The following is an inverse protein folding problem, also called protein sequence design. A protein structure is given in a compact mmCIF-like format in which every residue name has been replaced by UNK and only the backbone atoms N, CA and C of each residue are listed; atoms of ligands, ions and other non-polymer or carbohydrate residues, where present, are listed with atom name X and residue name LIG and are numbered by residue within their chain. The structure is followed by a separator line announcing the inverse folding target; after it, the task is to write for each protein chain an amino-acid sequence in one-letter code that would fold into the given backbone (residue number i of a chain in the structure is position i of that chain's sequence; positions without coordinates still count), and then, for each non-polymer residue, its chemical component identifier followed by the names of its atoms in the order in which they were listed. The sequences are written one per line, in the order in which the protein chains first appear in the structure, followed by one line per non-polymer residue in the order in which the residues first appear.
data_IF_232840275863
#
_entry.id   IF_232840275863
#
_cell.length_a   1.000
_cell.length_b   1.000
_cell.length_c   1.000
_cell.angle_alpha   90.00
_cell.angle_beta   90.00
_cell.angle_gamma   90.00
#
_symmetry.space_group_name_H-M   'P 1'
#
loop_
_entity.id
_entity.type
_entity.pdbx_description
1 polymer ?
#
# COMPACT_ATOMS: atom_id res chain seq x y z
N UNK A 1 -8.37 -37.07 -10.09
CA UNK A 1 -8.44 -35.31 -10.75
C UNK A 1 -7.78 -34.88 -9.76
N UNK A 2 -7.04 -34.09 -9.76
CA UNK A 2 -6.03 -33.43 -8.79
C UNK A 2 -6.79 -32.17 -8.98
N UNK A 3 -7.22 -31.55 -8.00
CA UNK A 3 -7.00 -30.13 -7.48
C UNK A 3 -6.29 -29.03 -7.48
N UNK A 4 -6.28 -27.57 -8.70
CA UNK A 4 -5.63 -26.74 -8.87
C UNK A 4 -5.49 -25.88 -7.37
N UNK A 5 -4.19 -26.55 -6.77
CA UNK A 5 -4.15 -25.27 -5.61
C UNK A 5 -3.72 -24.06 -6.46
N UNK A 6 -4.36 -22.74 -6.37
CA UNK A 6 -4.01 -21.79 -7.06
C UNK A 6 -3.79 -20.91 -5.90
N UNK A 7 -2.31 -21.00 -4.74
CA UNK A 7 -1.87 -20.38 -3.81
C UNK A 7 -1.02 -19.38 -4.73
N UNK A 8 -1.10 -17.99 -4.08
CA UNK A 8 -0.07 -17.18 -5.02
C UNK A 8 1.24 -17.40 -4.42
N UNK A 9 2.33 -18.20 -5.68
CA UNK A 9 3.42 -18.37 -5.42
C UNK A 9 4.49 -17.22 -5.23
N UNK A 10 5.12 -16.84 -4.12
CA UNK A 10 6.24 -16.20 -4.11
C UNK A 10 7.57 -17.25 -4.09
N UNK A 11 7.85 -16.80 -5.36
CA UNK A 11 9.18 -17.23 -6.15
C UNK A 11 10.33 -16.22 -5.37
N UNK A 12 11.17 -16.96 -3.94
CA UNK A 12 11.66 -16.43 -3.59
C UNK A 12 13.07 -17.19 -4.19
N UNK A 13 14.12 -16.34 -5.31
CA UNK A 13 15.14 -16.84 -5.74
C UNK A 13 16.45 -17.07 -4.71
N UNK A 14 16.57 -18.59 -4.64
CA UNK A 14 17.71 -18.95 -3.96
C UNK A 14 18.50 -19.02 -5.24
N UNK A 15 19.37 -17.72 -4.90
CA UNK A 15 20.59 -17.67 -5.55
C UNK A 15 21.55 -17.71 -4.71
N UNK A 16 22.25 -19.13 -4.21
CA UNK A 16 23.40 -19.20 -3.83
C UNK A 16 24.21 -20.71 -4.78
N UNK A 17 24.92 -20.12 -5.66
CA UNK A 17 26.19 -20.87 -6.04
C UNK A 17 26.97 -20.10 -6.49
N UNK A 18 28.17 -20.55 -5.72
CA UNK A 18 29.46 -20.01 -5.79
C UNK A 18 30.34 -20.17 -7.46
N UNK A 19 30.58 -18.78 -7.87
CA UNK A 19 31.81 -18.69 -8.58
C UNK A 19 32.86 -17.47 -7.74
N UNK A 20 34.17 -17.88 -8.08
CA UNK A 20 34.99 -17.14 -7.56
C UNK A 20 35.25 -16.45 -9.11
N UNK A 21 35.92 -15.17 -8.62
CA UNK A 21 36.62 -14.72 -10.30
C UNK A 21 35.87 -13.27 -10.17
N UNK A 22 37.45 -12.78 -10.08
CA UNK A 22 37.53 -11.30 -10.74
C UNK A 22 36.98 -10.26 -11.07
N UNK A 23 37.50 -9.14 -10.04
CA UNK A 23 36.76 -7.66 -9.71
C UNK A 23 36.82 -6.93 -10.61
N UNK A 24 35.61 -6.85 -11.30
CA UNK A 24 35.37 -5.42 -12.35
C UNK A 24 34.27 -5.14 -12.06
N UNK A 25 33.56 -4.09 -11.14
CA UNK A 25 32.20 -3.16 -11.14
C UNK A 25 31.33 -3.64 -11.97
N UNK A 26 30.31 -4.40 -12.11
CA UNK A 26 29.32 -3.74 -12.80
C UNK A 26 28.65 -2.52 -12.99
N UNK A 27 28.60 -1.68 -13.44
CA UNK A 27 27.87 -0.84 -13.18
C UNK A 27 26.63 -1.04 -14.45
N UNK A 28 25.11 -0.99 -13.24
CA UNK A 28 24.13 -1.03 -13.54
C UNK A 28 23.97 0.37 -14.16
N UNK A 29 23.98 0.17 -15.90
CA UNK A 29 23.48 1.32 -16.64
C UNK A 29 22.18 1.00 -17.00
N UNK A 30 21.48 1.33 -16.66
CA UNK A 30 19.89 1.54 -16.23
C UNK A 30 18.84 2.58 -15.38
N UNK A 31 19.70 3.54 -15.88
CA UNK A 31 18.99 4.57 -15.30
C UNK A 31 17.88 5.24 -16.12
N UNK A 32 17.02 4.61 -15.09
CA UNK A 32 15.81 6.19 -15.03
C UNK A 32 16.18 7.23 -14.39
N UNK A 33 16.12 8.28 -14.86
CA UNK A 33 17.38 9.70 -14.25
C UNK A 33 17.10 10.33 -13.11
N UNK A 34 18.02 10.21 -12.31
CA UNK A 34 18.67 10.48 -10.21
C UNK A 34 17.04 11.79 -10.35
N UNK A 35 16.42 12.48 -11.28
CA UNK A 35 16.09 13.89 -10.96
C UNK A 35 14.79 13.76 -11.09
N UNK A 36 13.77 12.65 -11.34
CA UNK A 36 12.46 12.65 -11.54
C UNK A 36 11.72 11.43 -10.78
N UNK A 37 12.55 11.26 -9.01
CA UNK A 37 12.03 10.05 -8.41
C UNK A 37 10.99 11.14 -7.67
N UNK A 38 9.70 10.81 -7.39
CA UNK A 38 8.78 10.70 -6.57
C UNK A 38 8.20 10.00 -5.67
N UNK A 39 8.32 9.78 -4.28
CA UNK A 39 8.07 8.99 -3.44
C UNK A 39 6.38 9.31 -2.31
N UNK A 40 6.22 8.80 -1.54
CA UNK A 40 4.63 9.43 -0.78
C UNK A 40 5.32 8.88 0.42
N UNK A 41 4.19 9.70 1.82
CA UNK A 41 4.18 9.16 2.68
C UNK A 41 2.78 9.28 3.02
N UNK A 42 2.01 8.03 3.33
CA UNK A 42 0.49 7.84 3.13
C UNK A 42 -0.36 7.43 4.42
N UNK A 43 -0.01 8.66 5.51
CA UNK A 43 -0.70 8.01 6.92
C UNK A 43 -1.93 7.72 6.42
N UNK A 44 -2.90 7.35 7.17
CA UNK A 44 -4.40 7.17 7.28
C UNK A 44 -4.67 7.44 8.70
N UNK A 45 -6.14 7.96 8.88
CA UNK A 45 -6.26 9.13 10.25
C UNK A 45 -7.11 8.33 11.16
N UNK A 46 -6.97 7.36 10.74
CA UNK A 46 -7.72 5.76 11.33
C UNK A 46 -6.97 5.59 12.64
N UNK A 47 -5.68 6.19 13.20
CA UNK A 47 -5.09 5.64 13.97
C UNK A 47 -4.00 6.79 14.58
N UNK A 48 -3.20 7.18 15.74
CA UNK A 48 -2.36 7.37 15.39
C UNK A 48 -1.03 6.85 14.95
N UNK A 49 0.18 7.80 14.34
CA UNK A 49 1.60 7.01 13.85
C UNK A 49 2.09 5.94 15.31
N UNK A 50 2.18 4.93 14.50
CA UNK A 50 2.99 4.01 15.21
C UNK A 50 4.18 3.20 14.71
N UNK A 51 5.30 2.82 15.32
CA UNK A 51 6.64 2.13 14.93
C UNK A 51 6.87 1.56 13.63
N UNK A 52 6.00 0.62 13.28
CA UNK A 52 5.72 -0.09 11.70
C UNK A 52 5.84 0.93 10.51
N UNK A 53 4.68 2.10 10.90
CA UNK A 53 4.24 2.93 9.92
C UNK A 53 5.77 4.11 9.98
N UNK A 54 6.24 4.23 11.07
CA UNK A 54 7.20 5.27 11.03
C UNK A 54 8.58 4.68 10.13
N UNK A 55 8.60 3.49 10.57
CA UNK A 55 9.56 2.15 9.54
C UNK A 55 9.54 2.58 8.16
N UNK A 56 8.48 2.06 7.57
CA UNK A 56 8.04 2.36 6.36
C UNK A 56 7.90 3.50 5.65
N UNK A 57 7.73 4.69 6.38
CA UNK A 57 7.91 5.76 6.11
C UNK A 57 9.67 6.62 6.08
N UNK A 58 9.99 6.10 6.89
CA UNK A 58 11.68 6.01 6.99
C UNK A 58 12.17 5.58 5.70
N UNK A 59 12.33 4.35 5.18
CA UNK A 59 12.45 3.59 4.02
C UNK A 59 12.22 4.31 2.93
N UNK A 60 10.59 4.59 2.13
CA UNK A 60 10.20 5.68 1.86
C UNK A 60 11.04 7.32 1.62
N UNK A 61 10.90 7.97 2.70
CA UNK A 61 11.72 8.88 2.41
C UNK A 61 12.79 8.72 2.16
N UNK A 62 14.05 7.93 2.65
CA UNK A 62 15.31 7.43 2.45
C UNK A 62 15.71 7.46 0.97
N UNK A 63 14.50 6.41 0.51
CA UNK A 63 14.86 6.44 -0.76
C UNK A 63 14.66 7.13 -2.07
N UNK A 64 13.52 8.46 -1.55
CA UNK A 64 13.04 9.76 -2.89
C UNK A 64 14.31 10.04 -2.22
N UNK A 65 14.98 10.66 -1.36
CA UNK A 65 15.61 12.08 -0.89
C UNK A 65 16.93 10.89 -1.23
N UNK A 66 17.72 10.03 -1.14
CA UNK A 66 18.82 9.30 -1.69
C UNK A 66 19.02 10.11 -3.05
N UNK A 67 17.67 9.59 -3.84
CA UNK A 67 17.68 9.50 -5.32
C UNK A 67 17.79 11.31 -6.19
N UNK A 68 17.34 12.37 -4.65
CA UNK A 68 17.22 14.00 -5.09
C UNK A 68 16.01 14.27 -5.65
N UNK A 69 15.39 13.11 -5.27
CA UNK A 69 13.49 13.30 -5.81
C UNK A 69 12.84 13.92 -4.69
N UNK A 70 11.61 14.44 -5.30
CA UNK A 70 10.42 14.35 -4.37
C UNK A 70 9.78 14.20 -3.30
N UNK A 71 9.36 14.38 -2.22
CA UNK A 71 8.42 13.67 -1.40
C UNK A 71 6.85 14.65 -1.01
N UNK A 72 6.00 13.38 -1.16
CA UNK A 72 4.50 14.08 -1.32
C UNK A 72 3.79 13.22 0.43
N UNK A 73 3.10 14.22 0.97
CA UNK A 73 2.34 14.00 2.47
C UNK A 73 1.22 13.70 1.61
N UNK A 74 -0.01 12.15 1.76
CA UNK A 74 -0.75 12.73 1.49
C UNK A 74 -1.89 11.80 2.43
N UNK A 75 -2.87 12.53 3.09
CA UNK A 75 -3.49 12.08 4.05
C UNK A 75 -4.77 11.56 3.57
N UNK A 76 -4.52 9.89 4.51
CA UNK A 76 -6.06 9.14 3.42
C UNK A 76 -7.18 8.82 4.28
N UNK A 77 -7.77 9.82 4.34
CA UNK A 77 -8.67 10.42 4.95
C UNK A 77 -10.39 10.26 4.84
N UNK A 78 -10.20 9.23 3.46
CA UNK A 78 -11.74 8.97 3.04
C UNK A 78 -12.42 7.38 3.64
N UNK A 79 -11.97 7.24 4.83
CA UNK A 79 -12.82 6.38 5.56
C UNK A 79 -13.21 6.58 6.33
N UNK A 80 -14.52 8.09 6.72
CA UNK A 80 -14.54 9.09 7.28
C UNK A 80 -15.06 8.48 8.59
N UNK A 81 -16.01 7.31 8.51
CA UNK A 81 -16.74 6.34 10.25
C UNK A 81 -15.31 6.20 11.15
N UNK A 82 -13.95 5.64 10.76
CA UNK A 82 -12.91 5.29 11.26
C UNK A 82 -11.90 6.43 11.77
N UNK A 83 -12.45 7.31 11.02
CA UNK A 83 -11.31 9.00 11.26
C UNK A 83 -11.65 9.40 12.37
N UNK A 84 -10.50 9.64 13.39
CA UNK A 84 -10.65 10.67 14.77
C UNK A 84 -10.30 11.45 14.75
N UNK A 85 -10.85 12.79 15.35
CA UNK A 85 -10.76 13.81 15.21
C UNK A 85 -9.60 14.53 15.54
N UNK A 86 -8.83 15.03 14.89
CA UNK A 86 -6.99 15.78 15.07
C UNK A 86 -6.42 14.40 14.87
N UNK A 87 -6.78 13.45 14.67
CA UNK A 87 -5.62 12.55 14.26
C UNK A 87 -4.68 12.54 12.47
N UNK A 88 -4.92 13.22 11.65
CA UNK A 88 -4.29 13.52 10.45
C UNK A 88 -3.62 14.92 11.08
N UNK A 89 -3.94 15.81 11.98
CA UNK A 89 -3.22 16.87 11.98
C UNK A 89 -1.88 15.82 13.83
N UNK A 90 -2.29 14.97 14.36
CA UNK A 90 -1.23 14.54 14.67
C UNK A 90 -0.19 13.70 14.15
N UNK A 91 -0.77 13.20 13.00
CA UNK A 91 0.58 12.27 11.93
C UNK A 91 1.20 13.12 11.66
N UNK A 92 0.94 14.18 11.14
CA UNK A 92 1.98 15.50 10.27
C UNK A 92 2.86 15.47 11.50
N UNK A 93 2.43 16.68 12.52
CA UNK A 93 3.01 16.72 14.05
C UNK A 93 4.32 15.59 14.38
N UNK A 94 3.55 14.32 14.63
CA UNK A 94 4.55 13.01 14.99
C UNK A 94 5.75 12.97 13.61
N UNK A 95 5.15 13.62 12.49
CA UNK A 95 5.98 12.95 11.35
C UNK A 95 7.19 14.25 11.35
N UNK A 96 7.33 15.50 11.39
CA UNK A 96 7.52 16.51 11.67
C UNK A 96 8.84 16.45 12.80
N UNK A 97 8.36 16.14 14.06
CA UNK A 97 8.81 15.70 14.99
C UNK A 97 9.89 14.50 14.92
N UNK A 98 9.85 13.61 13.95
CA UNK A 98 10.46 12.40 13.76
C UNK A 98 12.06 13.27 12.90
N UNK A 99 11.81 14.59 12.35
CA UNK A 99 12.60 14.85 11.64
C UNK A 99 11.91 14.60 9.38
N UNK A 100 11.32 14.15 9.31
CA UNK A 100 10.40 14.53 8.06
C UNK A 100 10.14 15.50 7.32
N UNK A 101 10.49 15.45 6.37
CA UNK A 101 9.76 17.22 5.56
C UNK A 101 9.19 16.16 4.00
N UNK A 102 8.49 16.94 3.58
CA UNK A 102 7.89 16.87 2.05
C UNK A 102 7.60 18.16 1.63
N UNK A 103 7.11 17.79 0.03
CA UNK A 103 7.66 19.23 -1.10
C UNK A 103 6.16 19.43 -1.38
N UNK A 104 4.78 18.19 -1.02
CA UNK A 104 3.81 19.06 -1.44
C UNK A 104 2.84 18.46 -0.14
N UNK A 105 2.23 18.24 0.03
CA UNK A 105 0.39 18.01 1.05
C UNK A 105 -0.53 17.71 0.67
N UNK A 106 -1.20 16.79 0.31
CA UNK A 106 -2.36 16.53 -0.20
C UNK A 106 -3.42 15.79 1.24
N UNK A 107 -4.60 16.27 1.02
CA UNK A 107 -5.64 15.26 1.71
C UNK A 107 -6.83 14.90 0.36
N UNK A 108 -7.36 13.69 0.89
CA UNK A 108 -7.70 12.42 -0.30
C UNK A 108 -9.08 13.36 -0.01
N UNK A 109 -9.46 13.65 1.30
CA UNK A 109 -10.99 14.05 1.19
C UNK A 109 -11.37 15.39 -0.19
N UNK A 110 -10.32 16.39 -0.38
CA UNK A 110 -10.72 17.38 -1.17
C UNK A 110 -10.34 16.82 -2.86
N UNK A 111 -9.86 15.73 -3.04
CA UNK A 111 -10.08 15.28 -4.31
C UNK A 111 -11.14 14.64 -4.98
N UNK A 112 -12.09 14.31 -4.23
CA UNK A 112 -13.10 13.60 -4.57
C UNK A 112 -13.64 13.92 -6.02
N UNK A 113 -13.55 14.74 -6.85
CA UNK A 113 -14.21 14.77 -8.07
C UNK A 113 -13.20 14.13 -9.06
N UNK A 114 -11.82 14.08 -8.90
CA UNK A 114 -11.08 13.10 -9.66
C UNK A 114 -11.49 11.60 -9.60
N UNK A 115 -11.79 11.15 -7.99
CA UNK A 115 -12.00 9.81 -8.37
C UNK A 115 -13.45 9.66 -9.13
N UNK A 116 -14.24 10.61 -9.33
CA UNK A 116 -15.86 10.49 -9.53
C UNK A 116 -15.24 10.48 -10.76
N UNK A 117 -14.31 11.30 -11.69
CA UNK A 117 -13.79 11.11 -13.02
C UNK A 117 -13.55 10.17 -12.97
N UNK A 118 -12.53 9.57 -12.79
CA UNK A 118 -11.92 8.42 -13.26
C UNK A 118 -12.86 6.86 -13.00
N UNK A 119 -14.12 7.06 -12.28
CA UNK A 119 -15.31 6.08 -11.98
C UNK A 119 -15.66 6.07 -13.02
N UNK A 120 -16.34 7.55 -13.75
CA UNK A 120 -17.17 7.33 -14.56
C UNK A 120 -16.50 7.22 -15.78
N UNK A 121 -15.21 7.60 -16.00
CA UNK A 121 -14.41 6.68 -16.85
C UNK A 121 -14.81 5.34 -17.43
N UNK A 122 -14.60 4.61 -16.18
CA UNK A 122 -14.63 2.82 -15.86
C UNK A 122 -15.77 3.16 -16.57
N UNK A 123 -16.78 3.52 -16.28
CA UNK A 123 -18.57 3.31 -16.23
C UNK A 123 -18.49 3.54 -17.34
N UNK A 124 -18.54 4.35 -18.26
CA UNK A 124 -18.84 4.70 -19.71
C UNK A 124 -17.99 3.63 -20.27
N UNK A 125 -16.50 3.04 -19.93
CA UNK A 125 -16.28 1.51 -20.70
C UNK A 125 -17.09 0.61 -20.63
N UNK A 126 -17.67 0.31 -19.55
CA UNK A 126 -18.13 -1.06 -18.89
C UNK A 126 -17.79 -1.60 -17.77
N UNK A 127 -16.72 -0.77 -17.21
CA UNK A 127 -15.97 -1.29 -16.65
C UNK A 127 -16.24 -0.89 -15.43
N UNK A 128 -17.28 -0.52 -15.19
CA UNK A 128 -17.72 -0.09 -13.70
C UNK A 128 -19.24 -0.42 -13.60
N UNK A 129 -19.45 -1.35 -12.33
CA UNK A 129 -21.05 -1.37 -12.47
C UNK A 129 -21.58 -1.27 -10.90
N UNK A 130 -22.52 -1.15 -10.09
CA UNK A 130 -23.11 -0.51 -8.84
C UNK A 130 -23.67 -2.13 -8.42
N UNK A 131 -23.54 -2.33 -7.30
CA UNK A 131 -23.42 -3.47 -6.41
C UNK A 131 -23.86 -3.42 -4.81
N UNK A 132 -24.86 -4.23 -5.04
CA UNK A 132 -25.62 -4.06 -3.49
C UNK A 132 -25.39 -4.97 -2.13
N UNK A 133 -24.19 -6.42 -3.23
CA UNK A 133 -23.92 -7.54 -2.62
C UNK A 133 -23.34 -7.09 -0.98
N UNK A 134 -23.71 -7.17 0.59
CA UNK A 134 -23.07 -6.75 1.22
C UNK A 134 -21.92 -8.04 1.24
N UNK A 135 -20.64 -7.72 2.61
CA UNK A 135 -20.03 -8.76 2.65
C UNK A 135 -20.32 -10.10 3.12
N UNK A 136 -21.32 -10.17 4.11
CA UNK A 136 -21.50 -11.55 4.10
C UNK A 136 -22.29 -11.85 3.10
N UNK A 137 -23.33 -11.48 2.13
CA UNK A 137 -23.52 -12.24 1.26
C UNK A 137 -22.23 -12.88 0.13
N UNK A 138 -21.56 -12.13 -0.13
CA UNK A 138 -19.89 -12.58 -0.49
C UNK A 138 -19.36 -13.98 0.19
N UNK A 139 -19.38 -13.68 2.16
CA UNK A 139 -18.66 -14.61 2.58
C UNK A 139 -19.65 -16.08 2.03
N UNK A 140 -21.48 -15.82 2.08
CA UNK A 140 -22.02 -16.65 2.24
C UNK A 140 -22.10 -17.33 0.50
N UNK A 141 -22.16 -16.81 -0.40
CA UNK A 141 -21.24 -17.37 -1.82
C UNK A 141 -20.55 -18.19 -1.94
N UNK A 142 -19.36 -18.52 -1.20
CA UNK A 142 -18.29 -19.20 -1.19
C UNK A 142 -18.46 -19.91 0.06
N UNK A 143 -18.24 -21.42 -1.09
CA UNK A 143 -18.45 -22.76 0.18
C UNK A 143 -16.95 -22.52 0.79
N UNK A 144 -17.20 -22.26 2.04
CA UNK A 144 -16.62 -22.72 2.91
C UNK A 144 -14.98 -22.01 2.82
N UNK A 145 -14.72 -20.40 3.10
CA UNK A 145 -13.10 -19.80 2.96
C UNK A 145 -12.29 -20.20 3.70
N UNK A 146 -11.08 -21.01 3.29
CA UNK A 146 -10.13 -20.96 4.52
C UNK A 146 -9.65 -19.92 5.56
N UNK A 147 -9.57 -20.53 6.81
CA UNK A 147 -9.00 -18.72 7.83
C UNK A 147 -7.87 -18.14 6.67
N UNK A 148 -7.82 -16.83 6.32
CA UNK A 148 -7.47 -16.15 5.34
C UNK A 148 -6.99 -15.81 4.10
N UNK A 149 -8.05 -16.53 3.70
CA UNK A 149 -8.16 -16.81 2.07
C UNK A 149 -8.97 -15.28 1.82
N UNK A 150 -8.84 -14.88 0.78
CA UNK A 150 -9.31 -13.45 0.07
C UNK A 150 -10.76 -13.72 -0.20
N UNK A 151 -11.52 -12.83 -0.07
CA UNK A 151 -13.22 -13.05 -0.05
C UNK A 151 -12.92 -12.63 -1.65
N UNK A 152 -13.27 -13.92 -2.48
CA UNK A 152 -13.40 -13.77 -3.79
C UNK A 152 -14.58 -12.88 -4.42
N UNK A 153 -15.22 -11.86 -5.19
CA UNK A 153 -16.75 -11.85 -5.44
C UNK A 153 -17.15 -12.54 -6.54
N UNK A 154 -18.09 -13.37 -6.60
CA UNK A 154 -18.74 -14.11 -7.45
C UNK A 154 -19.24 -13.67 -9.15
N UNK A 155 -19.39 -12.43 -9.06
CA UNK A 155 -20.38 -11.66 -10.02
C UNK A 155 -21.75 -11.60 -10.07
N UNK A 156 -22.35 -11.52 -8.81
CA UNK A 156 -23.91 -11.32 -8.74
C UNK A 156 -24.42 -10.41 -8.79
N UNK A 157 -23.83 -9.47 -8.83
CA UNK A 157 -24.57 -8.19 -9.90
C UNK A 157 -24.00 -7.61 -10.89
N UNK A 158 -23.24 -8.30 -11.42
CA UNK A 158 -23.08 -8.35 -13.50
C UNK A 158 -23.38 -7.92 -14.04
N UNK A 159 -24.01 -6.88 -14.08
CA UNK A 159 -25.61 -6.74 -15.38
C UNK A 159 -26.46 -6.73 -15.01
N UNK A 160 -26.49 -6.90 -13.80
CA UNK A 160 -28.08 -7.02 -12.83
C UNK A 160 -28.60 -5.77 -12.88
N UNK A 161 -28.11 -4.71 -12.55
CA UNK A 161 -28.76 -3.23 -12.50
C UNK A 161 -28.09 -2.03 -13.80
N UNK A 162 -28.78 -0.96 -14.62
CA UNK A 162 -28.18 0.12 -15.40
C UNK A 162 -27.81 1.37 -14.47
N UNK A 163 -28.30 1.92 -13.35
CA UNK A 163 -27.79 2.61 -12.56
C UNK A 163 -27.55 2.35 -11.46
N UNK A 164 -27.08 3.86 -10.83
CA UNK A 164 -27.17 3.41 -8.92
C UNK A 164 -28.23 3.52 -8.19
N UNK A 165 -29.40 4.50 -8.87
CA UNK A 165 -30.66 4.16 -8.41
C UNK A 165 -31.52 2.92 -8.39
N UNK A 166 -31.43 2.63 -9.49
CA UNK A 166 -31.97 1.05 -9.60
C UNK A 166 -31.81 0.00 -9.01
N UNK A 167 -29.96 0.37 -8.58
CA UNK A 167 -29.57 -1.11 -7.60
C UNK A 167 -30.16 -0.48 -5.84
N UNK A 168 -29.72 1.12 -5.66
CA UNK A 168 -30.94 1.14 -4.63
C UNK A 168 -31.40 0.68 -4.24
N UNK A 169 -32.56 1.27 -5.28
CA UNK A 169 -34.14 0.96 -5.15
C UNK A 169 -33.99 -0.35 -5.13
N UNK A 170 -33.63 -1.49 -5.60
CA UNK A 170 -33.79 -3.21 -5.42
C UNK A 170 -33.63 -3.33 -3.95
N UNK A 171 -32.42 -3.11 -3.00
CA UNK A 171 -32.48 -3.73 -2.16
C UNK A 171 -32.82 -2.56 -0.87
N UNK A 172 -33.08 -2.17 -0.75
CA UNK A 172 -33.45 -0.57 0.50
C UNK A 172 -32.19 -0.20 1.02
N UNK A 173 -30.51 -0.53 0.19
CA UNK A 173 -29.27 -0.42 1.01
C UNK A 173 -28.47 0.10 0.01
N UNK A 174 -27.69 1.54 0.19
CA UNK A 174 -26.97 2.45 -0.73
C UNK A 174 -25.79 1.28 -1.43
N UNK A 175 -26.02 1.26 -2.64
CA UNK A 175 -24.85 0.24 -3.16
C UNK A 175 -23.29 0.56 -3.41
N UNK A 176 -22.84 -0.25 -3.53
CA UNK A 176 -21.49 0.29 -4.03
C UNK A 176 -20.65 -0.21 -5.38
N UNK A 177 -19.63 0.92 -5.86
CA UNK A 177 -19.01 0.52 -7.19
C UNK A 177 -18.21 -0.46 -6.80
N UNK A 178 -18.23 -1.44 -8.34
CA UNK A 178 -16.93 -2.66 -8.31
C UNK A 178 -16.33 -2.25 -9.59
N UNK A 179 -15.24 -2.49 -10.15
CA UNK A 179 -14.33 -3.04 -11.25
C UNK A 179 -14.99 -4.04 -12.10
N UNK A 180 -15.24 -4.32 -12.21
CA UNK A 180 -15.65 -5.76 -13.47
C UNK A 180 -14.18 -5.94 -14.12
N UNK A 181 -13.53 -7.00 -13.02
CA UNK A 181 -12.24 -8.04 -13.51
C UNK A 181 -12.64 -8.77 -14.81
N UNK A 182 -11.35 -8.29 -16.26
CA UNK A 182 -11.94 -9.37 -17.06
C UNK A 182 -11.59 -10.74 -16.62
N UNK A 183 -12.10 -11.80 -17.63
CA UNK A 183 -11.85 -13.26 -17.23
C UNK A 183 -9.85 -13.45 -17.25
N UNK A 184 -9.31 -14.15 -16.78
CA UNK A 184 -7.63 -14.47 -17.07
C UNK A 184 -7.07 -13.02 -16.94
N UNK A 185 -7.03 -12.38 -15.75
CA UNK A 185 -6.66 -11.06 -15.66
C UNK A 185 -5.37 -11.37 -14.39
N UNK A 186 -4.53 -12.05 -15.46
CA UNK A 186 -2.76 -11.98 -14.97
C UNK A 186 -2.57 -10.88 -14.95
N UNK A 187 -1.75 -10.62 -13.31
CA UNK A 187 -0.88 -9.61 -13.67
C UNK A 187 0.61 -10.11 -12.85
N UNK A 188 1.63 -9.92 -13.66
CA UNK A 188 2.73 -9.55 -13.35
C UNK A 188 3.59 -8.55 -13.13
N UNK A 189 4.45 -8.30 -11.91
CA UNK A 189 5.06 -7.07 -12.18
C UNK A 189 6.66 -7.30 -10.86
N UNK A 190 7.62 -6.54 -11.70
CA UNK A 190 8.83 -7.26 -10.61
C UNK A 190 8.77 -5.46 -9.35
N UNK A 191 8.65 -6.46 -8.25
CA UNK A 191 8.33 -5.40 -6.89
C UNK A 191 10.20 -6.00 -6.64
N UNK A 192 10.35 -4.38 -6.00
CA UNK A 192 12.33 -3.93 -5.94
C UNK A 192 12.58 -4.71 -4.56
N UNK A 193 11.97 -5.25 -3.55
CA UNK A 193 12.32 -5.98 -2.67
C UNK A 193 11.82 -7.35 -2.61
N UNK A 194 10.54 -7.68 -3.12
CA UNK A 194 9.92 -9.07 -2.60
C UNK A 194 10.50 -9.58 -4.57
N UNK A 195 10.57 -9.14 -5.29
CA UNK A 195 11.28 -10.03 -6.47
C UNK A 195 9.96 -9.65 -7.31
N UNK A 196 9.91 -11.02 -8.44
CA UNK A 196 8.59 -11.21 -9.22
C UNK A 196 7.35 -11.72 -8.35
N UNK A 197 6.68 -10.85 -8.59
CA UNK A 197 5.16 -11.04 -8.08
C UNK A 197 3.89 -11.57 -8.88
N UNK A 198 3.20 -12.89 -8.95
CA UNK A 198 2.55 -13.07 -10.22
C UNK A 198 1.14 -13.29 -9.74
N UNK A 199 0.37 -12.93 -10.09
CA UNK A 199 -1.59 -13.16 -9.37
C UNK A 199 -2.43 -13.01 -10.77
N UNK A 200 -3.66 -13.68 -10.89
CA UNK A 200 -4.58 -14.12 -10.76
C UNK A 200 -5.64 -13.02 -10.17
N UNK A 201 -6.14 -12.00 -11.25
CA UNK A 201 -6.74 -11.12 -9.54
C UNK A 201 -8.24 -11.55 -10.35
N UNK A 202 -8.66 -12.17 -11.16
CA UNK A 202 -9.88 -12.57 -11.73
C UNK A 202 -10.13 -13.85 -10.44
N UNK A 203 -9.30 -14.63 -10.52
CA UNK A 203 -9.59 -16.04 -10.25
C UNK A 203 -9.16 -15.91 -8.02
N UNK A 204 -8.67 -14.38 -7.85
CA UNK A 204 -8.10 -14.11 -6.66
C UNK A 204 -9.16 -13.43 -5.89
N UNK A 205 -9.27 -12.35 -6.41
CA UNK A 205 -10.79 -11.26 -6.13
C UNK A 205 -11.71 -11.52 -7.18
N UNK A 206 -11.87 -11.27 -8.08
CA UNK A 206 -13.12 -11.01 -8.90
C UNK A 206 -13.11 -9.91 -8.66
N UNK A 207 -14.59 -9.02 -8.86
CA UNK A 207 -14.87 -7.81 -8.93
C UNK A 207 -14.71 -7.11 -7.74
N UNK A 208 -13.56 -6.02 -7.97
CA UNK A 208 -13.26 -5.79 -6.65
C UNK A 208 -13.75 -4.49 -6.18
N UNK A 209 -14.37 -3.74 -4.90
CA UNK A 209 -14.71 -2.36 -4.91
C UNK A 209 -14.05 -1.26 -5.09
N UNK A 210 -14.96 -0.15 -6.08
CA UNK A 210 -14.13 0.88 -6.29
C UNK A 210 -14.07 2.03 -5.16
N UNK A 211 -16.04 2.33 -4.75
CA UNK A 211 -16.43 2.76 -3.99
C UNK A 211 -17.37 2.77 -3.08
N UNK A 212 -17.71 2.67 -2.00
CA UNK A 212 -18.55 2.39 -0.59
C UNK A 212 -20.02 3.30 -0.97
N UNK A 213 -19.91 4.67 -1.65
CA UNK A 213 -21.01 5.14 -2.26
C UNK A 213 -21.18 5.69 -3.41
N UNK A 214 -22.13 6.46 -3.55
CA UNK A 214 -22.56 6.88 -5.28
C UNK A 214 -21.36 7.92 -5.74
N UNK A 215 -20.59 8.99 -4.56
CA UNK A 215 -19.84 9.83 -5.33
C UNK A 215 -18.57 9.97 -4.74
N UNK A 216 -17.96 8.90 -3.62
CA UNK A 216 -16.72 8.54 -3.00
C UNK A 216 -15.88 7.90 -3.69
N UNK A 217 -14.99 7.41 -3.09
CA UNK A 217 -13.88 6.47 -3.57
C UNK A 217 -13.33 5.47 -2.71
N UNK A 218 -13.49 3.87 -2.85
CA UNK A 218 -12.73 3.32 -2.19
C UNK A 218 -10.69 3.19 -2.01
N UNK A 219 -10.08 2.77 -1.31
CA UNK A 219 -9.01 2.69 -1.27
C UNK A 219 -8.37 2.64 -2.64
N UNK A 220 -8.19 1.46 -3.25
CA UNK A 220 -8.01 1.05 -4.40
C UNK A 220 -8.05 1.91 -5.44
N UNK A 221 -9.04 2.74 -5.92
CA UNK A 221 -9.50 3.90 -6.76
C UNK A 221 -8.55 4.87 -6.03
N UNK A 222 -8.45 5.56 -5.37
CA UNK A 222 -8.02 6.46 -4.54
C UNK A 222 -6.35 6.86 -4.85
N UNK A 223 -5.44 5.52 -4.38
CA UNK A 223 -4.75 5.71 -4.38
C UNK A 223 -3.63 5.61 -6.07
N UNK A 224 -4.08 4.41 -6.74
CA UNK A 224 -4.19 5.06 -8.19
C UNK A 224 -4.21 5.72 -9.05
N UNK A 225 -5.40 6.80 -8.87
CA UNK A 225 -5.69 8.16 -9.08
C UNK A 225 -4.98 9.21 -8.66
N UNK A 226 -4.44 9.26 -7.31
CA UNK A 226 -3.88 10.08 -6.64
C UNK A 226 -2.40 9.90 -7.14
N UNK A 227 -1.56 8.30 -7.06
CA UNK A 227 -0.25 8.12 -7.25
C UNK A 227 -0.33 8.64 -9.11
N UNK A 228 -0.84 8.46 -9.63
CA UNK A 228 -0.79 9.26 -11.07
C UNK A 228 -1.20 10.76 -10.97
N UNK A 229 -2.04 11.26 -10.76
CA UNK A 229 -2.17 12.48 -10.90
C UNK A 229 -1.40 13.22 -9.81
N UNK A 230 -0.29 12.76 -9.05
CA UNK A 230 0.99 13.30 -7.81
C UNK A 230 2.15 13.31 -9.01
N UNK A 231 2.30 12.55 -10.08
CA UNK A 231 3.19 11.96 -10.35
C UNK A 231 4.17 11.37 -9.50
N UNK A 232 3.67 10.17 -8.52
CA UNK A 232 4.32 9.27 -8.10
C UNK A 232 5.09 7.95 -9.26
N UNK A 233 6.29 7.99 -8.86
CA UNK A 233 6.90 7.06 -9.42
C UNK A 233 7.51 5.82 -8.86
N UNK A 234 7.44 6.26 -7.07
CA UNK A 234 7.67 4.78 -6.25
C UNK A 234 6.79 4.90 -5.40
N UNK A 235 6.49 3.74 -5.04
CA UNK A 235 5.89 3.29 -4.03
C UNK A 235 6.15 2.61 -2.88
N UNK A 236 6.61 2.76 -2.08
CA UNK A 236 7.24 1.55 -1.07
C UNK A 236 5.96 1.61 0.29
N UNK A 237 5.68 0.57 0.41
CA UNK A 237 5.01 0.28 1.43
C UNK A 237 5.08 -1.40 2.43
N UNK A 238 4.34 -1.36 3.35
CA UNK A 238 4.12 -3.03 4.24
C UNK A 238 4.09 -3.92 2.79
N UNK A 239 4.83 -4.95 3.35
CA UNK A 239 4.38 -6.57 2.67
C UNK A 239 2.97 -7.12 2.73
N UNK A 240 1.66 -6.37 3.31
CA UNK A 240 1.16 -6.67 3.79
C UNK A 240 0.02 -6.68 3.10
N UNK A 241 0.20 -5.24 2.13
CA UNK A 241 -0.22 -4.98 0.76
C UNK A 241 0.06 -5.47 -0.77
N UNK A 242 1.27 -6.29 -0.90
CA UNK A 242 1.92 -7.13 -2.09
C UNK A 242 0.75 -8.20 -2.30
N UNK A 243 0.19 -8.22 -2.47
CA UNK A 243 -1.50 -8.77 -2.77
C UNK A 243 -2.48 -7.94 -3.25
N UNK A 244 -2.86 -7.14 -3.13
CA UNK A 244 -3.46 -5.72 -3.59
C UNK A 244 -2.89 -5.05 -4.64
N UNK A 245 -1.56 -4.99 -5.03
CA UNK A 245 -1.23 -4.83 -5.80
C UNK A 245 -1.29 -4.63 -7.55
N UNK A 246 -1.77 -6.18 -7.65
CA UNK A 246 -1.65 -6.52 -8.74
C UNK A 246 -3.70 -6.01 -9.46
N UNK A 247 -4.83 -5.95 -8.58
CA UNK A 247 -5.73 -4.94 -8.87
C UNK A 247 -5.49 -3.88 -9.50
N UNK A 248 -4.20 -2.90 -8.48
CA UNK A 248 -4.29 -1.59 -8.33
C UNK A 248 -3.52 -1.16 -10.18
N UNK A 249 -2.71 -2.60 -10.74
CA UNK A 249 -2.09 -2.42 -11.95
C UNK A 249 -3.32 -2.69 -12.63
N UNK A 250 -3.99 -3.44 -12.38
CA UNK A 250 -4.87 -3.85 -13.39
C UNK A 250 -5.74 -2.59 -13.71
N UNK A 251 -6.13 -1.93 -12.40
CA UNK A 251 -7.28 -0.54 -12.59
C UNK A 251 -6.15 0.47 -13.46
N UNK A 252 -4.89 0.82 -13.17
CA UNK A 252 -3.86 1.64 -13.99
C UNK A 252 -3.65 1.48 -15.62
N UNK A 253 -3.91 0.22 -15.96
CA UNK A 253 -4.56 -0.19 -17.08
C UNK A 253 -5.45 0.46 -17.71
N UNK A 254 -6.20 0.00 -17.09
CA UNK A 254 -7.65 0.11 -17.24
C UNK A 254 -7.94 1.91 -17.36
N UNK A 255 -7.43 2.46 -16.53
CA UNK A 255 -7.51 3.98 -16.34
C UNK A 255 -6.52 4.60 -17.93
N UNK A 256 -5.51 3.93 -18.22
CA UNK A 256 -4.39 4.18 -19.32
C UNK A 256 -3.38 5.36 -18.13
N UNK A 257 -3.84 5.11 -16.75
CA UNK A 257 -2.28 5.85 -15.73
C UNK A 257 -0.66 4.95 -15.62
N UNK A 258 0.01 5.66 -15.77
CA UNK A 258 1.35 4.99 -15.52
C UNK A 258 0.95 4.11 -14.17
N UNK A 259 2.26 3.04 -14.00
CA UNK A 259 2.17 2.26 -13.09
C UNK A 259 3.86 2.72 -12.28
N UNK A 260 3.71 2.84 -11.49
CA UNK A 260 4.69 3.22 -10.63
C UNK A 260 5.63 2.17 -10.05
N UNK A 261 6.95 2.21 -9.60
CA UNK A 261 7.70 0.94 -9.19
C UNK A 261 7.34 0.79 -7.93
N UNK A 262 7.25 -0.69 -7.46
CA UNK A 262 6.96 -0.89 -6.30
C UNK A 262 8.20 -1.40 -5.44
N UNK A 263 8.25 -1.39 -4.04
CA UNK A 263 8.89 -1.65 -2.99
C UNK A 263 8.05 -2.16 -1.80
N UNK A 264 7.66 -3.60 -1.31
CA UNK A 264 6.97 -3.59 -0.45
C UNK A 264 8.08 -4.44 0.66
N UNK A 265 8.35 -3.54 1.52
CA UNK A 265 8.87 -4.03 2.66
C UNK A 265 8.76 -4.97 3.54
N UNK A 266 9.15 -5.77 4.26
CA UNK A 266 8.60 -6.54 5.41
C UNK A 266 7.89 -5.54 6.90
N UNK A 267 6.63 -6.48 7.52
CA UNK A 267 6.31 -5.36 8.00
C UNK A 267 7.41 -5.58 9.54
N UNK A 268 6.84 -4.82 10.46
CA UNK A 268 6.96 -5.09 11.91
C UNK A 268 6.01 -5.48 12.90
N UNK A 269 6.26 -6.55 13.51
CA UNK A 269 5.17 -7.48 14.03
C UNK A 269 5.76 -7.47 15.67
N UNK A 270 4.74 -7.58 16.61
CA UNK A 270 4.89 -7.73 17.78
C UNK A 270 5.79 -9.39 18.25
N UNK A 271 5.94 -9.58 19.26
CA UNK A 271 6.45 -10.84 19.80
C UNK A 271 5.53 -12.01 19.54
N UNK A 272 4.13 -12.23 19.28
CA UNK A 272 3.48 -12.84 18.38
C UNK A 272 3.64 -13.53 17.05
N UNK A 273 4.62 -12.47 16.33
CA UNK A 273 4.07 -12.65 14.87
C UNK A 273 3.25 -11.74 14.28
N UNK A 274 2.45 -11.36 15.12
CA UNK A 274 1.41 -10.56 14.40
C UNK A 274 1.78 -9.42 13.64
N UNK A 275 1.19 -8.35 13.32
CA UNK A 275 1.02 -6.89 12.75
C UNK A 275 0.64 -6.48 14.31
N UNK A 276 2.00 -5.10 14.64
CA UNK A 276 1.67 -5.00 15.39
C UNK A 276 0.37 -4.05 16.40
N UNK A 277 -0.34 -3.91 17.21
CA UNK A 277 -1.36 -4.13 17.79
C UNK A 277 -1.30 -3.64 19.07
N UNK A 278 -2.04 -2.77 19.75
CA UNK A 278 -2.22 -2.31 21.45
C UNK A 278 -2.28 -3.41 22.05
N UNK A 279 -2.40 -4.42 21.78
CA UNK A 279 -2.32 -5.71 23.03
C UNK A 279 -0.76 -5.81 23.04
N UNK A 280 0.57 -5.35 22.40
CA UNK A 280 1.82 -5.51 21.95
C UNK A 280 2.57 -4.01 23.15
N UNK A 281 1.68 -3.43 23.47
CA UNK A 281 2.15 -2.13 24.43
C UNK A 281 2.12 -0.79 23.71
N UNK A 282 2.20 0.45 23.68
CA UNK A 282 1.94 1.74 23.37
C UNK A 282 3.02 1.81 22.41
N UNK A 283 2.88 2.12 21.23
CA UNK A 283 3.77 1.84 19.81
C UNK A 283 3.89 2.91 18.92
N UNK A 284 2.69 3.98 19.58
CA UNK A 284 2.58 5.24 19.15
C UNK A 284 3.71 5.96 19.43
N UNK A 285 4.25 6.93 18.16
CA UNK A 285 5.30 8.00 18.11
C UNK A 285 5.18 8.95 19.05
N UNK A 286 3.57 9.65 19.27
CA UNK A 286 3.14 10.40 20.27
C UNK A 286 3.19 9.88 21.82
N UNK A 287 3.30 8.36 22.07
CA UNK A 287 3.27 8.05 23.27
C UNK A 287 5.05 8.25 23.53
N UNK A 288 6.09 7.78 22.77
CA UNK A 288 7.32 7.58 23.20
C UNK A 288 7.69 9.62 23.38
N UNK A 289 7.22 9.96 22.22
CA UNK A 289 7.34 11.52 22.61
C UNK A 289 6.80 12.07 24.28
N UNK A 290 5.61 11.81 24.53
CA UNK A 290 5.25 11.89 25.96
C UNK A 290 6.19 11.07 27.19
N UNK A 291 6.76 10.07 26.59
CA UNK A 291 8.02 9.43 27.61
C UNK A 291 9.17 10.67 27.91
N UNK A 292 9.79 11.15 27.22
CA UNK A 292 10.92 11.87 27.30
C UNK A 292 11.76 11.30 26.04
N UNK A 293 11.22 10.73 25.06
CA UNK A 293 12.31 9.59 24.41
C UNK A 293 12.50 11.12 23.11
N UNK A 294 13.79 10.85 22.32
CA UNK A 294 14.14 11.91 21.05
C UNK A 294 13.97 10.99 20.07
N UNK A 295 13.63 12.24 19.13
CA UNK A 295 13.40 11.00 17.98
C UNK A 295 14.60 10.71 16.81
N UNK A 296 15.63 11.10 17.60
CA UNK A 296 16.86 10.45 17.23
C UNK A 296 16.81 8.90 17.80
N UNK A 297 16.43 8.75 18.71
CA UNK A 297 16.36 7.51 19.36
C UNK A 297 15.31 6.44 18.52
N UNK A 298 13.88 7.15 18.14
CA UNK A 298 12.94 6.70 17.43
C UNK A 298 13.57 5.93 16.52
N UNK A 299 14.40 7.14 15.56
CA UNK A 299 14.81 6.90 13.83
C UNK A 299 16.42 5.67 14.04
N UNK A 300 17.08 5.93 15.37
CA UNK A 300 18.00 4.89 15.48
C UNK A 300 17.39 3.50 15.78
N UNK A 301 16.63 3.42 16.63
CA UNK A 301 15.78 1.93 16.83
C UNK A 301 14.90 1.56 15.49
N UNK A 302 14.34 2.03 14.52
CA UNK A 302 14.20 2.03 13.45
C UNK A 302 14.83 1.60 12.00
N UNK A 303 15.82 2.26 11.89
CA UNK A 303 17.29 1.89 11.37
C UNK A 303 17.82 0.84 12.27
N UNK A 304 18.17 0.76 13.20
CA UNK A 304 18.83 -0.77 13.66
C UNK A 304 17.77 -1.86 12.83
N UNK A 305 16.79 -2.04 12.73
CA UNK A 305 16.17 -3.08 11.98
C UNK A 305 15.99 -3.30 10.42
N UNK A 306 16.41 -2.29 10.07
CA UNK A 306 17.04 -2.48 8.65
C UNK A 306 18.59 -2.39 8.92
N UNK A 307 19.31 -2.69 9.45
CA UNK A 307 20.80 -2.95 9.45
C UNK A 307 21.63 -1.30 8.98
N UNK A 308 20.89 -0.33 9.39
CA UNK A 308 21.33 0.83 9.19
C UNK A 308 22.01 1.78 10.29
N UNK A 309 21.97 1.28 11.91
CA UNK A 309 22.32 1.63 12.69
C UNK A 309 22.75 0.63 13.77
N UNK A 310 23.60 0.42 15.13
CA UNK A 310 24.13 -0.27 16.13
C UNK A 310 22.56 -0.55 16.65
N UNK A 311 22.31 -1.25 17.76
CA UNK A 311 20.85 -1.34 18.64
C UNK A 311 21.64 0.09 19.66
N UNK A 312 20.33 0.55 19.88
CA UNK A 312 20.81 1.69 20.84
C UNK A 312 21.60 3.14 20.36
N UNK A 313 21.65 2.76 19.19
CA UNK A 313 22.48 4.38 18.13
C UNK A 313 21.62 5.37 18.56
N UNK A 314 21.66 6.54 18.96
CA UNK A 314 21.16 7.93 18.27
C UNK A 314 21.13 8.30 16.92
N UNK A 315 20.19 8.31 15.86
CA UNK A 315 20.79 8.79 14.67
C UNK A 315 19.47 9.54 13.86
N UNK A 316 19.98 10.76 13.23
CA UNK A 316 18.95 11.14 12.54
C UNK A 316 18.53 10.81 11.72
N UNK A 317 17.00 11.53 11.24
CA UNK A 317 16.61 10.80 9.92
C UNK A 317 17.61 11.11 8.54
N UNK A 318 18.27 12.47 8.53
CA UNK A 318 18.91 12.71 7.27
C UNK A 318 19.98 12.47 7.15
N UNK A 319 20.63 11.60 8.58
CA UNK A 319 21.95 11.08 8.84
C UNK A 319 22.23 9.72 8.42
N UNK A 320 20.56 8.94 7.93
CA UNK A 320 20.62 7.63 7.23
C UNK A 320 20.59 7.67 5.88
N UNK A 321 20.54 9.06 5.12
CA UNK A 321 21.26 8.99 3.59
C UNK A 321 21.78 8.24 3.26
N UNK A 322 23.14 8.62 3.79
CA UNK A 322 24.56 7.52 3.43
C UNK A 322 24.65 6.48 3.95
N UNK A 323 23.93 5.87 4.99
CA UNK A 323 23.64 4.34 5.21
C UNK A 323 22.79 3.64 4.52
N UNK A 324 21.56 4.56 4.15
CA UNK A 324 20.34 3.44 3.43
C UNK A 324 20.59 2.46 2.58
N UNK A 325 20.67 1.46 2.79
CA UNK A 325 20.61 0.56 1.34
C UNK A 325 19.88 -0.91 1.72
N UNK A 326 18.58 -1.03 0.67
CA UNK A 326 17.62 -2.45 0.41
C UNK A 326 18.30 -3.44 0.88
N UNK A 327 19.29 -3.47 0.05
CA UNK A 327 19.79 -5.02 0.04
C UNK A 327 20.08 -5.08 2.02
N UNK A 328 20.07 -4.14 3.03
CA UNK A 328 20.77 -4.92 3.93
C UNK A 328 19.39 -5.28 5.18
N UNK A 329 18.18 -4.43 4.21
CA UNK A 329 16.78 -4.65 5.18
C UNK A 329 16.61 -7.08 5.18
N UNK A 330 16.15 -6.72 6.39
CA UNK A 330 15.95 -8.39 6.40
C UNK A 330 14.50 -8.96 5.86
N UNK A 331 14.76 -10.00 5.19
CA UNK A 331 13.54 -10.56 4.03
C UNK A 331 12.26 -10.68 5.26
N UNK A 332 12.68 -11.49 6.62
CA UNK A 332 11.50 -11.59 7.71
C UNK A 332 11.09 -10.90 8.33
N UNK A 333 9.86 -10.67 8.70
CA UNK A 333 8.94 -10.05 9.51
C UNK A 333 9.82 -9.85 10.82
N UNK A 334 10.01 -8.24 11.44
CA UNK A 334 10.50 -7.64 11.97
C UNK A 334 10.17 -7.81 13.42
N UNK A 335 10.46 -8.32 14.90
CA UNK A 335 10.22 -8.12 16.19
C UNK A 335 10.75 -6.66 16.45
N UNK A 336 9.92 -6.20 17.03
CA UNK A 336 10.14 -4.95 17.75
C UNK A 336 9.24 -5.37 19.65
#
# INVERSE_FOLDING_TARGET
MPQLKTAARIVYNECHEKTSGDGRGIRRDGGMGAANTVGRLAPSPTGALHLGNARTFMIAWLRARAAGGRVILRIEDLDHPRDKPGAAAQAVDDLRWLGFDWDEEHLQSERTDLYRAARDRLRAAGLAYPCVCSRRDVESAQSAPHAGEQLRYPGTCRGRFRSWAEAAAAKGAAPCWRFRTPPDSVVSFEDEFAGRFEQDVSAALGDFPLARDENGAGYTLAVVVDDAAMGVTEVVRGDDLLPATPAQILLQRALGLPTPAYCHVPLVVGPDGRRLAKRHGDTRISSYRKEGLRPEEIMGRLAATCGWAEPGERVALRDLLARADLATIPHAPIMI
#
